data_IF_625055544751
#
_entry.id   IF_625055544751
#
_cell.length_a   1.000
_cell.length_b   1.000
_cell.length_c   1.000
_cell.angle_alpha   90.00
_cell.angle_beta   90.00
_cell.angle_gamma   90.00
#
_symmetry.space_group_name_H-M   'P 1'
#
loop_
_entity.id
_entity.type
_entity.pdbx_description
1 polymer ?
#
# COMPACT_ATOMS: atom_id res chain seq x y z
N UNK A 1 6.23 13.33 -0.67
CA UNK A 1 5.63 12.42 -0.91
C UNK A 1 3.87 13.28 -1.03
N UNK A 2 2.90 12.38 -1.61
CA UNK A 2 2.01 12.73 -2.24
C UNK A 2 1.11 11.82 -1.17
N UNK A 3 -0.37 12.28 -1.00
CA UNK A 3 -1.26 11.62 -0.35
C UNK A 3 -1.90 10.89 -1.35
N UNK A 4 -2.49 9.62 -0.78
CA UNK A 4 -2.91 8.74 -1.70
C UNK A 4 -4.09 8.13 -0.83
N UNK A 5 -5.29 7.63 -1.31
CA UNK A 5 -5.70 6.23 -1.57
C UNK A 5 -5.63 5.50 -2.04
N UNK A 6 -5.69 4.43 -1.78
CA UNK A 6 -4.96 2.69 -2.55
C UNK A 6 -6.08 1.70 -2.07
N UNK A 7 -5.85 0.77 -3.29
CA UNK A 7 -6.69 -0.96 -2.53
C UNK A 7 -5.56 -2.41 -2.95
N UNK A 8 -5.22 -2.89 -2.76
CA UNK A 8 -4.67 -3.78 -2.98
C UNK A 8 -6.13 -5.42 -3.40
N UNK A 9 -5.61 -5.68 -4.80
CA UNK A 9 -6.78 -6.81 -4.45
C UNK A 9 -8.05 -6.72 -4.16
N UNK A 10 -8.89 -5.19 -4.75
CA UNK A 10 -9.93 -4.96 -3.84
C UNK A 10 -9.99 -5.04 -2.53
N UNK A 11 -9.19 -5.00 -1.99
CA UNK A 11 -8.77 -4.71 -0.15
C UNK A 11 -8.13 -3.53 0.11
N UNK A 12 -9.40 -2.09 0.79
CA UNK A 12 -9.32 -1.40 0.62
C UNK A 12 -10.59 0.00 0.46
N UNK A 13 -10.82 0.92 0.46
CA UNK A 13 -9.23 2.01 0.38
C UNK A 13 -9.10 1.96 1.53
N UNK A 14 -7.80 2.25 1.66
CA UNK A 14 -7.05 2.66 2.69
C UNK A 14 -5.92 3.68 2.12
N UNK A 15 -5.33 4.58 3.64
CA UNK A 15 -4.53 6.18 3.13
C UNK A 15 -3.47 5.62 3.16
N UNK A 16 -2.72 5.91 2.38
CA UNK A 16 -1.21 6.11 2.12
C UNK A 16 -0.37 7.34 1.86
N UNK A 17 0.94 7.47 1.78
CA UNK A 17 2.04 8.27 0.74
C UNK A 17 2.54 7.77 0.09
N UNK A 18 2.74 7.90 -1.26
CA UNK A 18 3.19 7.54 -2.05
C UNK A 18 4.80 8.55 -2.16
N UNK A 19 5.94 7.94 -2.86
CA UNK A 19 6.92 8.04 -3.21
C UNK A 19 7.21 7.54 -4.22
N UNK A 20 8.05 8.15 -5.18
CA UNK A 20 8.41 7.75 -6.43
C UNK A 20 9.99 7.50 -6.09
N UNK A 21 10.36 5.95 -6.50
CA UNK A 21 11.78 5.60 -6.61
C UNK A 21 12.19 6.18 -8.03
N UNK A 22 12.06 5.87 -9.44
CA UNK A 22 12.33 5.95 -10.71
C UNK A 22 10.89 6.38 -11.39
N UNK A 23 10.92 6.48 -12.89
CA UNK A 23 9.96 6.99 -13.48
C UNK A 23 8.97 5.58 -13.78
N UNK A 24 8.90 4.11 -13.14
CA UNK A 24 8.59 2.80 -13.44
C UNK A 24 8.29 2.15 -12.11
N UNK A 25 8.76 2.94 -11.23
CA UNK A 25 8.73 2.15 -9.32
C UNK A 25 8.14 3.37 -8.58
N UNK A 26 7.60 3.04 -7.52
CA UNK A 26 7.19 3.54 -6.61
C UNK A 26 6.54 3.19 -4.99
N UNK A 27 6.35 3.33 -4.22
CA UNK A 27 6.08 2.88 -2.87
C UNK A 27 5.08 3.52 -2.07
N UNK A 28 3.84 2.85 -1.79
CA UNK A 28 3.19 3.46 -0.88
C UNK A 28 3.05 3.22 1.05
N UNK A 29 3.78 3.93 1.35
CA UNK A 29 3.74 3.87 2.96
C UNK A 29 2.59 3.93 3.50
N UNK A 30 1.91 2.88 4.48
CA UNK A 30 0.73 3.38 5.07
C UNK A 30 1.05 2.32 7.30
N UNK A 31 0.27 3.16 7.23
CA UNK A 31 0.31 3.15 9.10
C UNK A 31 -1.51 2.78 9.05
N UNK A 32 -1.52 1.40 10.51
CA UNK A 32 -2.27 0.98 11.16
C UNK A 32 -3.59 0.74 10.11
N UNK A 33 -3.65 0.01 9.40
CA UNK A 33 -4.68 -0.29 8.50
C UNK A 33 -5.18 -1.57 8.88
N UNK A 34 -6.20 -2.10 9.03
CA UNK A 34 -7.19 -2.65 9.23
C UNK A 34 -7.36 -4.23 8.54
N UNK A 35 -6.05 -4.75 8.44
CA UNK A 35 -5.79 -6.01 7.42
C UNK A 35 -4.20 -6.42 8.28
N UNK A 36 -4.66 -7.73 8.16
CA UNK A 36 -3.54 -8.91 8.36
C UNK A 36 -2.42 -8.86 7.39
N UNK A 37 -1.66 -9.22 7.10
CA UNK A 37 -0.19 -9.39 6.53
C UNK A 37 -0.80 -10.94 5.81
N UNK A 38 -1.35 -11.63 5.98
CA UNK A 38 -1.81 -13.21 5.68
C UNK A 38 -2.49 -12.65 4.52
N UNK A 39 -3.72 -11.95 4.45
CA UNK A 39 -4.72 -11.15 3.54
C UNK A 39 -3.82 -10.84 2.25
N UNK A 40 -2.28 -9.84 2.49
CA UNK A 40 -1.99 -9.85 1.25
C UNK A 40 -0.81 -10.47 0.47
N UNK A 41 -0.89 -11.91 1.02
CA UNK A 41 -0.20 -13.31 0.58
C UNK A 41 -0.81 -13.37 -1.06
N UNK A 42 -0.09 -13.47 -1.86
CA UNK A 42 0.16 -13.65 -3.28
C UNK A 42 -0.72 -12.18 -3.90
N UNK A 43 -0.74 -11.13 -3.05
CA UNK A 43 -1.33 -10.00 -3.93
C UNK A 43 -0.71 -9.62 -4.94
N UNK A 44 -1.48 -8.76 -6.06
CA UNK A 44 -0.95 -9.00 -7.32
C UNK A 44 -1.11 -7.46 -8.34
N UNK A 45 -2.12 -6.76 -7.70
CA UNK A 45 -2.57 -5.40 -8.36
C UNK A 45 -3.07 -4.73 -7.03
N UNK A 46 -2.29 -3.26 -7.03
CA UNK A 46 -2.46 -2.12 -6.56
C UNK A 46 -3.27 -1.29 -7.35
N UNK A 47 -4.35 -0.39 -6.84
CA UNK A 47 -5.12 0.95 -7.44
C UNK A 47 -4.53 1.86 -6.56
N UNK A 48 -4.15 3.01 -7.22
CA UNK A 48 -3.71 4.28 -6.21
C UNK A 48 -4.33 5.28 -7.08
N UNK A 49 -4.81 6.15 -5.85
CA UNK A 49 -6.07 7.28 -6.55
C UNK A 49 -5.03 8.13 -5.78
N UNK A 50 -4.12 9.13 -6.31
CA UNK A 50 -3.33 10.24 -5.81
C UNK A 50 -4.32 11.53 -5.29
N UNK A 51 -4.42 12.72 -4.29
CA UNK A 51 -5.12 13.57 -4.23
C UNK A 51 -5.19 14.38 -4.86
N UNK A 52 -4.03 14.74 -5.80
CA UNK A 52 -4.00 16.00 -7.13
C UNK A 52 -3.82 15.01 -8.07
N UNK A 53 -4.47 13.87 -8.85
CA UNK A 53 -4.34 13.23 -9.62
C UNK A 53 -5.33 12.33 -10.18
N UNK A 54 -5.31 11.77 -11.33
CA UNK A 54 -6.22 10.65 -11.44
C UNK A 54 -5.32 9.06 -11.32
N UNK A 55 -6.65 8.24 -11.06
CA UNK A 55 -6.11 7.05 -10.29
C UNK A 55 -5.60 6.28 -11.55
N UNK A 56 -4.79 5.08 -11.00
CA UNK A 56 -3.78 4.17 -12.04
C UNK A 56 -3.74 2.56 -10.85
N UNK A 57 -3.70 1.72 -12.26
CA UNK A 57 -3.46 0.57 -11.42
C UNK A 57 -1.83 0.45 -11.69
N UNK A 58 -1.16 -0.40 -10.77
CA UNK A 58 0.03 -1.24 -11.03
C UNK A 58 0.15 -2.72 -10.36
N UNK A 59 1.73 -2.68 -10.18
CA UNK A 59 1.91 -4.33 -10.04
C UNK A 59 2.37 -4.63 -8.77
N UNK A 60 1.92 -5.17 -7.73
CA UNK A 60 2.61 -5.57 -6.47
C UNK A 60 3.98 -6.11 -6.58
N UNK A 61 4.86 -5.24 -6.37
CA UNK A 61 6.07 -5.96 -6.44
C UNK A 61 7.05 -6.65 -4.75
N UNK A 62 6.45 -5.93 -3.71
CA UNK A 62 6.77 -6.45 -2.31
C UNK A 62 5.81 -5.54 -1.57
N UNK A 63 5.22 -6.12 -0.71
CA UNK A 63 4.84 -5.47 1.34
C UNK A 63 5.80 -6.14 1.67
N UNK A 64 5.95 -4.87 2.90
CA UNK A 64 6.52 -5.00 3.70
C UNK A 64 5.95 -4.41 4.92
N UNK A 65 5.64 -5.40 5.90
CA UNK A 65 5.13 -5.15 7.30
C UNK A 65 6.25 -5.05 8.33
N UNK A 66 5.88 -3.73 8.85
CA UNK A 66 6.61 -3.78 10.27
C UNK A 66 6.02 -4.50 11.62
N UNK A 67 6.24 -6.03 12.08
CA UNK A 67 5.55 -6.04 12.91
C UNK A 67 6.23 -5.75 14.30
N UNK A 68 6.52 -4.64 14.54
CA UNK A 68 7.42 -4.42 15.62
C UNK A 68 6.66 -3.35 16.55
N UNK A 69 5.51 -2.73 16.03
CA UNK A 69 4.59 -1.37 16.86
C UNK A 69 3.31 -2.96 17.20
N UNK A 70 3.54 -2.73 18.87
CA UNK A 70 2.68 -3.81 19.62
C UNK A 70 0.79 -3.03 19.38
N UNK A 71 0.29 -3.45 18.50
CA UNK A 71 -1.05 -3.40 18.73
C UNK A 71 -1.09 -5.14 18.54
N UNK A 72 -1.49 -5.96 20.24
CA UNK A 72 -1.70 -7.28 20.22
C UNK A 72 -3.35 -7.03 20.19
N UNK A 73 -3.96 -6.38 20.15
CA UNK A 73 -5.27 -5.98 20.44
C UNK A 73 -5.88 -5.47 18.81
N UNK A 74 -5.52 -4.64 18.22
CA UNK A 74 -5.81 -4.17 16.83
C UNK A 74 -5.84 -5.02 16.26
N UNK A 75 -5.67 -5.37 14.98
CA UNK A 75 -5.75 -6.16 13.31
C UNK A 75 -5.73 -5.22 12.50
N UNK A 76 -4.49 -4.25 13.09
CA UNK A 76 -4.24 -3.51 12.22
C UNK A 76 -2.53 -3.31 11.88
N UNK A 77 -1.97 -2.72 10.50
CA UNK A 77 -0.77 -2.91 10.24
C UNK A 77 -0.07 -1.66 9.95
N UNK A 78 0.99 -1.72 9.51
CA UNK A 78 1.76 0.02 9.54
C UNK A 78 3.34 -1.15 8.36
N UNK A 79 3.09 -0.41 7.14
CA UNK A 79 4.54 -0.79 6.72
C UNK A 79 4.49 -0.20 5.34
N UNK A 80 4.90 -0.32 4.00
CA UNK A 80 4.83 -0.14 2.81
C UNK A 80 5.10 -1.43 1.74
N UNK A 81 4.16 -0.99 0.67
CA UNK A 81 3.89 -1.23 -0.51
C UNK A 81 5.01 -1.18 -1.78
N UNK A 82 5.64 -1.57 -2.50
CA UNK A 82 6.65 -1.49 -3.51
C UNK A 82 5.67 -2.34 -4.62
N UNK A 83 5.62 -0.81 -5.63
CA UNK A 83 5.04 -1.20 -7.08
C UNK A 83 5.81 -0.80 -8.09
N UNK A 84 5.33 -1.25 -9.25
CA UNK A 84 5.82 -1.27 -10.49
C UNK A 84 4.54 -0.77 -11.75
N UNK A 85 4.82 0.52 -12.43
CA UNK A 85 4.03 1.12 -13.59
C UNK A 85 4.56 0.04 -14.57
N UNK A 86 3.05 -0.44 -15.69
CA UNK A 86 3.50 -0.91 -17.04
C UNK A 86 3.63 -0.02 -18.03
#
# INVERSE_FOLDING_TARGET
MTRVTFSIDDLGPFDGSIRYGNLTEGEIAFTAIPVRATQFTGARTIRIAPEDGPAFEATVVRITTDGGYRQQFDDSMTGYVAFRTG
#
